data_IF_917832615623
#
_entry.id   IF_917832615623
#
_cell.length_a   1.000
_cell.length_b   1.000
_cell.length_c   1.000
_cell.angle_alpha   90.00
_cell.angle_beta   90.00
_cell.angle_gamma   90.00
#
_symmetry.space_group_name_H-M   'P 1'
#
loop_
_entity.id
_entity.type
_entity.pdbx_description
1 polymer ?
#
# COMPACT_ATOMS: atom_id res chain seq x y z
N UNK A 1 -7.01 -17.89 3.40
CA UNK A 1 -7.13 -16.17 3.49
C UNK A 1 -8.98 -15.65 3.96
N UNK A 2 -9.05 -15.10 4.72
CA UNK A 2 -10.49 -14.03 4.69
C UNK A 2 -10.22 -13.29 3.87
N UNK A 3 -11.18 -12.86 3.01
CA UNK A 3 -10.97 -12.25 2.24
C UNK A 3 -12.70 -11.14 2.71
N UNK A 4 -12.56 -9.44 2.19
CA UNK A 4 -13.84 -8.89 2.55
C UNK A 4 -13.67 -7.82 1.81
N UNK A 5 -15.44 -7.57 0.88
CA UNK A 5 -15.33 -7.13 0.22
C UNK A 5 -14.95 -5.53 0.73
N UNK A 6 -15.11 -4.96 -0.89
CA UNK A 6 -14.32 -3.22 -0.68
C UNK A 6 -15.21 -1.86 -0.41
N UNK A 7 -15.82 -1.44 0.40
CA UNK A 7 -16.58 -0.49 0.51
C UNK A 7 -16.37 0.85 -0.12
N UNK A 8 -16.94 1.74 0.07
CA UNK A 8 -16.37 3.06 -1.31
C UNK A 8 -15.14 4.57 -0.48
N UNK A 9 -15.54 3.83 0.93
CA UNK A 9 -13.96 4.19 1.04
C UNK A 9 -12.38 3.67 0.59
N UNK A 10 -12.87 2.38 0.60
CA UNK A 10 -11.94 1.47 0.31
C UNK A 10 -11.64 1.85 -1.13
N UNK A 11 -12.48 2.45 -2.18
CA UNK A 11 -12.50 2.70 -3.43
C UNK A 11 -11.89 3.87 -3.68
N UNK A 12 -12.45 4.69 -2.97
CA UNK A 12 -11.34 5.95 -2.89
C UNK A 12 -9.75 6.23 -2.96
N UNK A 13 -9.36 4.60 -1.68
CA UNK A 13 -8.21 4.64 -1.43
C UNK A 13 -7.75 4.34 -2.96
N UNK A 14 -8.32 3.24 -3.51
CA UNK A 14 -7.98 2.62 -5.20
C UNK A 14 -6.96 3.79 -5.71
N UNK A 15 -8.25 4.53 -6.21
CA UNK A 15 -8.14 5.58 -6.66
C UNK A 15 -7.05 6.97 -6.44
N UNK A 16 -6.98 7.00 -5.38
CA UNK A 16 -5.77 7.64 -4.89
C UNK A 16 -4.49 7.40 -5.39
N UNK A 17 -4.33 5.52 -5.32
CA UNK A 17 -3.32 5.10 -5.29
C UNK A 17 -2.78 5.25 -7.31
N UNK A 18 -4.12 5.10 -8.07
CA UNK A 18 -4.04 5.24 -9.15
C UNK A 18 -3.78 6.70 -9.57
N UNK A 19 -4.12 7.47 -8.84
CA UNK A 19 -3.90 8.95 -9.78
C UNK A 19 -2.60 9.24 -9.07
N UNK A 20 -2.17 9.09 -7.91
CA UNK A 20 -0.48 9.08 -7.67
C UNK A 20 0.75 8.63 -8.51
N UNK A 21 0.13 7.59 -9.07
CA UNK A 21 1.11 6.83 -9.96
C UNK A 21 0.95 7.64 -11.25
N UNK A 22 -0.61 7.40 -11.96
CA UNK A 22 -0.69 8.62 -12.98
C UNK A 22 0.14 9.75 -13.40
N UNK A 23 0.27 10.34 -12.41
CA UNK A 23 0.63 12.32 -12.25
C UNK A 23 2.34 11.87 -12.31
N UNK A 24 3.18 10.92 -11.58
CA UNK A 24 4.40 10.86 -11.71
C UNK A 24 5.06 9.55 -12.21
N UNK A 25 4.20 9.18 -12.98
CA UNK A 25 4.79 7.74 -13.59
C UNK A 25 6.11 8.25 -14.84
N UNK A 26 7.22 7.46 -14.47
CA UNK A 26 8.52 7.29 -15.27
C UNK A 26 8.90 6.06 -14.96
N UNK A 27 9.13 5.93 -16.78
CA UNK A 27 9.44 4.00 -16.77
C UNK A 27 10.84 4.63 -16.36
N UNK A 28 11.37 3.06 -16.09
CA UNK A 28 12.34 2.46 -14.99
C UNK A 28 12.70 3.08 -13.64
N UNK A 29 11.84 4.17 -13.42
CA UNK A 29 11.59 5.30 -12.04
C UNK A 29 11.00 5.11 -11.14
N UNK A 30 9.58 5.24 -11.39
CA UNK A 30 8.19 5.45 -10.47
C UNK A 30 7.74 4.38 -11.29
N UNK A 31 7.45 3.23 -10.60
CA UNK A 31 6.35 2.50 -11.62
C UNK A 31 5.79 2.22 -10.73
N UNK A 32 4.91 2.35 -9.40
CA UNK A 32 3.83 1.79 -8.73
C UNK A 32 3.50 3.06 -7.66
N UNK A 33 2.40 3.02 -7.46
CA UNK A 33 1.62 4.18 -6.59
C UNK A 33 1.26 3.23 -5.51
N UNK A 34 1.22 3.78 -4.31
CA UNK A 34 0.36 2.91 -2.98
C UNK A 34 -0.27 4.25 -2.37
N UNK A 35 -1.38 3.81 -1.60
CA UNK A 35 -1.69 5.17 -0.62
C UNK A 35 -2.55 3.86 0.25
N UNK A 36 -2.06 4.76 1.62
CA UNK A 36 -2.84 4.14 3.10
C UNK A 36 -3.66 5.61 3.47
N UNK A 37 -4.78 4.41 4.14
CA UNK A 37 -5.80 5.49 5.14
C UNK A 37 -5.11 5.03 6.63
N UNK A 38 -5.14 6.87 6.97
CA UNK A 38 -5.09 6.60 8.82
C UNK A 38 -6.27 6.45 9.48
N UNK A 39 -5.81 6.00 10.21
CA UNK A 39 -7.42 6.67 11.51
C UNK A 39 -8.07 7.71 11.45
N UNK A 40 -7.35 8.83 11.17
CA UNK A 40 -7.64 10.17 10.95
C UNK A 40 -8.63 10.21 9.98
N UNK A 41 -8.65 9.25 8.71
CA UNK A 41 -9.59 9.69 7.92
C UNK A 41 -8.78 10.09 6.59
N UNK A 42 -7.64 10.65 6.77
CA UNK A 42 -6.96 11.32 5.64
C UNK A 42 -6.65 10.51 5.28
N UNK A 43 -6.00 10.49 4.07
CA UNK A 43 -5.57 9.53 2.66
C UNK A 43 -3.85 9.94 2.51
N UNK A 44 -2.77 8.68 2.58
CA UNK A 44 -1.72 9.54 2.70
C UNK A 44 -1.08 8.75 0.96
N UNK A 45 -0.31 8.95 0.03
CA UNK A 45 0.02 8.58 -0.95
C UNK A 45 1.61 8.65 -0.87
N UNK A 46 2.12 7.49 -1.98
CA UNK A 46 3.75 7.53 -2.07
C UNK A 46 4.40 6.68 -3.30
N UNK A 47 4.68 6.96 -4.43
CA UNK A 47 5.50 6.27 -5.49
C UNK A 47 6.53 5.74 -4.98
N UNK A 48 7.51 4.57 -5.57
CA UNK A 48 8.42 3.88 -5.28
C UNK A 48 9.43 5.05 -5.77
N UNK A 49 10.98 4.96 -5.25
CA UNK A 49 12.08 5.67 -5.62
C UNK A 49 13.16 4.70 -5.85
N UNK A 50 13.65 5.00 -6.69
CA UNK A 50 15.01 3.77 -7.30
C UNK A 50 15.85 4.74 -6.97
N UNK A 51 16.64 4.76 -6.10
CA UNK A 51 18.15 5.16 -6.04
C UNK A 51 19.29 4.07 -6.70
N UNK A 52 20.66 4.76 -6.43
CA UNK A 52 21.54 3.49 -6.60
C UNK A 52 21.86 2.38 -5.75
N UNK A 53 21.67 2.71 -4.42
CA UNK A 53 22.12 2.49 -3.44
C UNK A 53 20.78 1.77 -2.24
N UNK A 54 19.98 2.64 -2.91
CA UNK A 54 18.29 2.19 -2.31
C UNK A 54 16.99 2.65 -2.76
N UNK A 55 16.39 1.72 -2.48
CA UNK A 55 14.89 1.83 -3.27
C UNK A 55 13.86 1.27 -2.62
N UNK A 56 13.16 2.37 -1.89
CA UNK A 56 11.98 2.48 -0.90
C UNK A 56 10.68 2.05 -2.09
N UNK A 57 10.07 0.88 -1.47
CA UNK A 57 8.67 0.47 -2.25
C UNK A 57 7.67 1.56 -1.87
N UNK A 58 6.76 2.06 -2.80
CA UNK A 58 5.62 3.19 -2.64
C UNK A 58 4.87 2.95 -1.11
N UNK A 59 4.80 1.59 -0.99
CA UNK A 59 4.00 1.27 0.29
C UNK A 59 5.01 2.25 1.86
N UNK A 60 6.24 1.95 1.39
CA UNK A 60 6.64 2.75 2.42
C UNK A 60 6.86 4.26 2.28
N UNK A 61 7.23 4.67 1.53
CA UNK A 61 6.93 6.13 1.15
C UNK A 61 5.45 6.16 1.59
N UNK A 62 4.26 5.64 1.51
CA UNK A 62 3.03 6.37 1.58
C UNK A 62 3.19 6.18 3.23
N UNK A 63 3.40 4.90 3.68
CA UNK A 63 3.15 5.07 5.29
C UNK A 63 4.39 5.92 6.11
N UNK A 64 5.40 6.46 5.52
CA UNK A 64 6.15 7.03 6.19
C UNK A 64 5.92 8.89 6.22
N UNK A 65 5.05 8.90 4.81
CA UNK A 65 4.06 9.84 4.81
C UNK A 65 3.21 9.93 6.14
N UNK A 66 2.37 9.13 6.24
CA UNK A 66 1.43 8.82 6.88
C UNK A 66 2.02 9.24 8.83
N UNK A 67 3.34 8.43 8.74
CA UNK A 67 3.78 8.64 10.40
C UNK A 67 4.46 10.28 10.41
N UNK A 68 5.05 10.91 9.42
CA UNK A 68 5.59 12.30 9.66
C UNK A 68 4.25 13.03 9.92
N UNK A 69 3.28 12.75 9.61
CA UNK A 69 2.09 13.56 9.37
C UNK A 69 1.40 13.34 10.51
N UNK A 70 2.10 12.11 11.95
CA UNK A 70 1.24 13.06 12.85
C UNK A 70 1.03 11.30 13.20
N UNK A 71 0.33 10.40 12.41
CA UNK A 71 -0.55 9.10 12.48
C UNK A 71 0.47 8.36 12.97
N UNK A 72 0.13 7.20 14.22
CA UNK A 72 0.30 6.33 14.52
C UNK A 72 0.61 5.13 13.92
N UNK A 73 -0.45 4.88 12.90
CA UNK A 73 -0.62 3.47 12.08
C UNK A 73 -1.45 4.20 11.49
N UNK A 74 -1.38 3.26 10.14
CA UNK A 74 -2.97 3.17 8.98
C UNK A 74 -3.74 2.21 8.93
N UNK A 75 -5.25 1.81 8.79
CA UNK A 75 -5.80 1.11 8.74
C UNK A 75 -6.41 0.52 7.01
N UNK A 76 -5.87 0.71 6.37
CA UNK A 76 -5.99 0.14 5.03
C UNK A 76 -4.58 0.66 4.23
N UNK A 77 -4.12 -0.10 3.33
CA UNK A 77 -2.95 0.13 2.37
C UNK A 77 -3.98 -0.85 1.03
N UNK A 78 -3.12 -0.24 0.18
CA UNK A 78 -2.92 -0.57 -1.23
C UNK A 78 -2.28 -0.23 -2.17
N UNK A 79 -1.68 -1.06 -3.21
CA UNK A 79 -0.50 -1.02 -4.36
C UNK A 79 -0.98 -0.88 -5.80
N UNK A 80 -0.48 -0.15 -6.21
CA UNK A 80 -1.10 -0.34 -8.03
C UNK A 80 0.71 -0.48 -8.69
N UNK A 81 0.34 -0.70 -9.92
CA UNK A 81 1.33 -0.57 -10.80
C UNK A 81 0.95 -0.50 -12.17
N UNK A 82 1.55 0.70 -13.23
CA UNK A 82 1.16 0.77 -14.66
C UNK A 82 1.58 -0.76 -15.32
N UNK A 83 0.65 -1.24 -15.99
CA UNK A 83 0.67 -2.31 -17.17
C UNK A 83 0.25 -1.52 -18.36
N UNK A 84 0.73 -1.29 -19.36
CA UNK A 84 0.09 -0.75 -20.55
C UNK A 84 -0.45 0.41 -20.06
N UNK A 85 -1.89 0.91 -20.55
CA UNK A 85 -2.56 2.03 -20.32
C UNK A 85 -3.56 1.88 -18.89
N UNK A 86 -3.07 0.67 -18.10
CA UNK A 86 -4.05 0.62 -16.91
C UNK A 86 -3.09 0.44 -15.76
N UNK A 87 -3.77 0.64 -14.65
CA UNK A 87 -3.21 0.61 -13.19
C UNK A 87 -3.54 -0.50 -12.12
N UNK A 88 -3.12 -1.79 -12.61
CA UNK A 88 -4.03 -2.82 -11.77
C UNK A 88 -3.18 -2.98 -10.11
N UNK A 89 -3.98 -3.12 -9.26
CA UNK A 89 -3.58 -3.28 -8.28
C UNK A 89 -2.66 -4.69 -8.04
N UNK A 90 -1.84 -4.28 -7.00
CA UNK A 90 -0.82 -5.62 -6.83
C UNK A 90 -0.75 -6.04 -5.45
N UNK A 91 0.21 -6.90 -4.98
CA UNK A 91 0.30 -7.16 -3.49
C UNK A 91 1.64 -6.60 -3.20
N UNK A 92 1.94 -6.20 -1.54
CA UNK A 92 3.11 -5.67 -1.47
C UNK A 92 4.25 -7.00 -1.05
N UNK A 93 5.43 -6.08 -1.63
CA UNK A 93 6.49 -6.87 -1.51
C UNK A 93 6.77 -7.46 0.06
N UNK A 94 7.13 -8.48 0.54
CA UNK A 94 7.68 -9.06 1.89
C UNK A 94 8.10 -8.08 2.59
N UNK A 95 9.03 -7.05 2.07
CA UNK A 95 8.98 -6.15 3.03
C UNK A 95 8.65 -5.11 3.34
N UNK A 96 7.70 -4.98 2.80
CA UNK A 96 6.44 -3.66 3.07
C UNK A 96 5.56 -4.64 3.79
N UNK A 97 5.30 -5.63 3.33
CA UNK A 97 4.61 -6.78 4.43
C UNK A 97 4.78 -7.03 5.72
N UNK A 98 5.93 -7.16 6.32
CA UNK A 98 6.79 -6.89 7.42
C UNK A 98 6.69 -5.06 7.91
N UNK A 99 6.65 -4.23 7.53
CA UNK A 99 6.56 -3.34 7.68
C UNK A 99 5.47 -2.75 7.91
N UNK A 100 4.98 -3.33 7.07
CA UNK A 100 3.10 -2.74 7.83
C UNK A 100 2.84 -3.70 8.87
N UNK A 101 3.31 -5.21 9.28
CA UNK A 101 3.02 -5.97 10.39
C UNK A 101 3.24 -5.19 11.31
N UNK A 102 4.81 -4.48 11.25
CA UNK A 102 5.64 -3.69 12.61
C UNK A 102 4.37 -2.44 12.78
N UNK A 103 3.99 -1.80 11.90
CA UNK A 103 3.16 -0.74 12.23
C UNK A 103 1.76 -0.51 12.46
N UNK A 104 1.18 -1.28 11.52
CA UNK A 104 -0.32 -1.60 11.13
C UNK A 104 -0.71 -3.03 11.24
N UNK A 105 -0.53 -3.83 12.41
CA UNK A 105 -0.64 -5.15 12.33
C UNK A 105 -2.43 -5.25 12.07
N UNK A 106 -3.09 -4.46 12.28
CA UNK A 106 -4.35 -4.49 12.27
C UNK A 106 -5.04 -4.14 11.15
N UNK A 107 -4.09 -3.60 10.21
CA UNK A 107 -4.40 -2.70 9.06
C UNK A 107 -5.17 -4.16 8.00
N UNK A 108 -6.26 -3.71 6.86
CA UNK A 108 -5.97 -4.42 5.90
C UNK A 108 -5.43 -4.21 4.66
N UNK A 109 -5.29 -5.07 3.40
CA UNK A 109 -4.49 -4.77 2.24
C UNK A 109 -5.60 -5.29 1.30
N UNK A 110 -5.75 -4.58 0.22
CA UNK A 110 -6.59 -4.20 -0.84
C UNK A 110 -5.61 -5.39 -1.72
N UNK A 111 -6.13 -6.28 -2.26
CA UNK A 111 -5.87 -7.07 -3.32
C UNK A 111 -6.73 -7.36 -4.45
N UNK A 112 -5.89 -8.19 -5.67
CA UNK A 112 -7.04 -8.16 -6.90
C UNK A 112 -7.15 -9.60 -7.43
N UNK A 113 -7.76 -10.39 -7.91
CA UNK A 113 -7.88 -11.40 -8.32
C UNK A 113 -8.82 -11.04 -9.71
N UNK A 114 -7.81 -11.10 -10.68
CA UNK A 114 -7.99 -10.39 -11.85
C UNK A 114 -8.67 -8.99 -11.64
N UNK A 115 -10.04 -8.66 -12.54
CA UNK A 115 -10.77 -7.26 -11.83
C UNK A 115 -11.40 -7.41 -10.64
N UNK A 116 -11.60 -8.54 -9.81
CA UNK A 116 -12.23 -8.07 -8.74
C UNK A 116 -11.64 -8.16 -7.88
N UNK A 117 -11.68 -7.02 -6.82
CA UNK A 117 -10.83 -6.14 -5.58
C UNK A 117 -11.28 -6.89 -4.64
N UNK A 118 -10.89 -7.22 -3.50
CA UNK A 118 -10.96 -7.54 -2.37
C UNK A 118 -10.06 -7.14 -1.26
N UNK A 119 -10.35 -7.11 0.00
CA UNK A 119 -9.58 -6.71 1.16
C UNK A 119 -9.12 -8.21 2.11
N UNK A 120 -7.71 -8.30 2.58
CA UNK A 120 -7.10 -9.24 3.84
C UNK A 120 -6.90 -8.56 4.69
N UNK A 121 -6.84 -9.19 5.87
CA UNK A 121 -5.63 -8.61 7.17
C UNK A 121 -4.82 -8.81 6.74
N UNK A 122 -3.45 -7.76 6.74
CA UNK A 122 -2.00 -7.52 6.84
C UNK A 122 -1.67 -8.66 7.49
N UNK A 123 -2.30 -9.20 8.47
CA UNK A 123 -1.13 -10.47 9.22
C UNK A 123 -1.10 -11.75 8.78
N UNK A 124 -2.55 -11.61 7.61
CA UNK A 124 -2.84 -13.07 6.74
C UNK A 124 -1.54 -13.36 5.20
N UNK A 125 -1.02 -12.23 4.92
CA UNK A 125 0.16 -12.08 4.21
C UNK A 125 1.17 -12.01 5.00
N UNK A 126 1.37 -12.20 6.04
CA UNK A 126 2.83 -12.80 6.56
C UNK A 126 2.41 -13.68 7.62
N UNK A 127 2.48 -14.98 7.46
CA UNK A 127 2.24 -15.83 8.35
C UNK A 127 3.46 -16.33 9.29
N UNK A 128 3.18 -16.23 10.59
CA UNK A 128 4.94 -16.69 11.45
C UNK A 128 5.68 -15.70 11.12
N UNK A 129 4.65 -14.24 11.31
CA UNK A 129 5.98 -13.18 10.85
C UNK A 129 7.07 -12.76 12.11
N UNK A 130 8.26 -12.40 11.93
CA UNK A 130 8.81 -11.40 12.51
C UNK A 130 8.60 -10.91 13.57
N UNK A 131 8.33 -10.89 14.85
CA UNK A 131 8.12 -10.06 15.88
C UNK A 131 8.88 -9.26 16.83
N UNK A 132 9.27 -8.05 16.02
CA UNK A 132 10.46 -7.22 16.67
C UNK A 132 10.72 -6.26 18.59
N UNK A 133 9.13 -6.62 18.44
CA UNK A 133 8.98 -6.55 20.01
C UNK A 133 9.25 -4.57 20.64
N UNK A 134 9.22 -3.71 19.42
CA UNK A 134 9.83 -2.39 19.29
C UNK A 134 8.28 -1.79 19.53
#
# INVERSE_FOLDING_TARGET
>A
MRRFELNESDMELVKAAREVLERNYKKGRHTKGAAVRAPSGKIYCGINVEGCAYGPCAEAIALGAALTGGEGTVNTVVTVRKREERFPVVPPCGTCRQLLVDYAPQAFVILAEGEKLYKVPVRELLPESYLTGL
#
